data_IF_390326289751
#
_entry.id   IF_390326289751
#
_cell.length_a   1.000
_cell.length_b   1.000
_cell.length_c   1.000
_cell.angle_alpha   90.00
_cell.angle_beta   90.00
_cell.angle_gamma   90.00
#
_symmetry.space_group_name_H-M   'P 1'
#
loop_
_entity.id
_entity.type
_entity.pdbx_description
1 polymer ?
#
# COMPACT_ATOMS: atom_id res chain seq x y z
N UNK A 1 10.16 -42.51 10.09
CA UNK A 1 10.86 -41.39 9.30
C UNK A 1 9.86 -40.38 8.86
N UNK A 2 9.59 -39.33 9.31
CA UNK A 2 8.93 -38.27 8.56
C UNK A 2 9.34 -37.07 8.65
N UNK A 3 10.53 -36.38 8.19
CA UNK A 3 11.19 -35.59 8.00
C UNK A 3 10.07 -34.30 7.60
N UNK A 4 9.45 -33.67 8.99
CA UNK A 4 8.82 -32.29 8.17
C UNK A 4 9.87 -31.49 8.14
N UNK A 5 9.08 -30.89 6.56
CA UNK A 5 9.76 -29.67 6.00
C UNK A 5 9.93 -28.11 7.28
N UNK A 6 11.37 -28.38 6.91
CA UNK A 6 11.37 -27.05 8.10
C UNK A 6 11.70 -26.19 7.27
N UNK A 7 10.42 -25.45 7.21
CA UNK A 7 10.20 -24.13 6.29
C UNK A 7 10.50 -23.10 7.57
N UNK A 8 12.06 -22.52 7.48
CA UNK A 8 12.53 -21.17 7.88
C UNK A 8 11.87 -20.05 7.60
N UNK A 9 10.74 -19.78 7.74
CA UNK A 9 9.70 -18.96 7.29
C UNK A 9 10.95 -17.46 7.59
N UNK A 10 10.61 -16.26 6.76
CA UNK A 10 10.95 -14.79 7.25
C UNK A 10 10.44 -14.95 8.49
N UNK A 11 8.94 -14.45 8.49
CA UNK A 11 8.59 -14.43 9.79
C UNK A 11 8.91 -14.75 11.42
N UNK A 12 9.65 -16.60 11.33
CA UNK A 12 10.34 -16.64 12.12
C UNK A 12 11.52 -16.01 12.70
N UNK A 13 12.02 -15.80 11.30
CA UNK A 13 13.39 -14.82 11.94
C UNK A 13 13.25 -13.39 12.16
N UNK A 14 12.53 -12.73 11.91
CA UNK A 14 11.78 -11.57 12.93
C UNK A 14 12.00 -11.55 14.06
N UNK A 15 10.58 -12.64 14.24
CA UNK A 15 10.44 -12.97 15.46
C UNK A 15 11.15 -13.44 16.51
N UNK A 16 12.49 -14.50 16.06
CA UNK A 16 13.50 -14.98 16.82
C UNK A 16 14.60 -13.94 17.17
N UNK A 17 14.12 -12.71 16.94
CA UNK A 17 15.38 -11.53 16.56
C UNK A 17 14.49 -10.46 17.26
N UNK A 18 15.44 -10.23 19.02
CA UNK A 18 14.55 -9.27 20.19
C UNK A 18 14.10 -8.01 19.49
N UNK A 19 15.15 -7.33 18.76
CA UNK A 19 15.35 -5.96 17.97
C UNK A 19 14.98 -6.05 16.89
N UNK A 20 14.62 -7.14 15.82
CA UNK A 20 14.53 -7.05 14.34
C UNK A 20 13.35 -6.32 13.99
N UNK A 21 12.04 -6.90 14.85
CA UNK A 21 10.55 -6.64 14.81
C UNK A 21 9.96 -5.28 15.06
N UNK A 22 10.90 -4.57 16.45
CA UNK A 22 11.01 -3.40 16.50
C UNK A 22 11.33 -2.46 15.60
N UNK A 23 12.45 -2.55 15.37
CA UNK A 23 13.42 -1.66 14.16
C UNK A 23 12.14 -1.96 12.66
N UNK A 24 11.77 -3.14 12.66
CA UNK A 24 11.19 -3.39 11.44
C UNK A 24 9.40 -2.27 11.35
N UNK A 25 8.92 -2.17 12.26
CA UNK A 25 8.04 -1.22 13.28
C UNK A 25 8.52 -0.06 12.76
N UNK A 26 9.77 0.52 13.33
CA UNK A 26 10.13 1.89 13.13
C UNK A 26 10.53 2.16 11.87
N UNK A 27 11.11 1.18 10.85
CA UNK A 27 11.35 2.02 9.42
C UNK A 27 9.91 1.79 8.81
N UNK A 28 8.54 1.26 9.20
CA UNK A 28 7.56 1.18 8.28
C UNK A 28 6.99 2.48 8.87
N UNK A 29 6.82 2.81 10.32
CA UNK A 29 6.43 4.40 10.49
C UNK A 29 7.17 5.42 10.04
N UNK A 30 8.25 5.17 9.80
CA UNK A 30 9.14 6.48 9.20
C UNK A 30 8.82 6.52 7.87
N UNK A 31 8.76 5.24 7.06
CA UNK A 31 8.14 5.48 5.76
C UNK A 31 6.90 5.68 5.33
N UNK A 32 6.14 5.95 6.24
CA UNK A 32 4.50 6.48 6.68
C UNK A 32 4.62 7.73 6.74
N UNK A 33 5.70 8.25 7.79
CA UNK A 33 5.39 10.01 7.61
C UNK A 33 5.90 10.57 6.69
N UNK A 34 7.24 10.14 5.81
CA UNK A 34 7.61 10.52 4.80
C UNK A 34 6.11 10.56 3.81
N UNK A 35 5.27 10.01 3.41
CA UNK A 35 4.27 9.86 2.52
C UNK A 35 3.61 10.30 2.79
N UNK A 36 2.90 10.91 3.99
CA UNK A 36 2.05 11.55 4.58
C UNK A 36 2.10 13.09 3.50
N UNK A 37 3.13 13.49 3.42
CA UNK A 37 3.59 14.53 2.02
C UNK A 37 2.90 14.57 0.71
N UNK A 38 2.94 13.06 0.31
CA UNK A 38 2.17 12.96 -1.18
C UNK A 38 1.07 12.47 -0.88
N UNK A 39 0.56 12.59 0.06
CA UNK A 39 -1.26 12.33 -0.37
C UNK A 39 -2.01 13.19 -0.94
N UNK A 40 -2.59 12.76 -2.14
CA UNK A 40 -3.20 13.62 -2.98
C UNK A 40 -4.61 13.66 -1.75
N UNK A 41 -4.57 15.79 -1.96
CA UNK A 41 -5.62 16.19 -1.19
C UNK A 41 -6.59 16.50 -1.92
N UNK A 42 -7.59 15.48 -2.87
CA UNK A 42 -8.70 15.91 -3.49
C UNK A 42 -9.91 15.62 -2.44
N UNK A 43 -10.41 16.94 -2.23
CA UNK A 43 -11.43 16.62 -1.50
C UNK A 43 -12.93 16.41 -2.20
N UNK A 44 -12.99 16.14 -3.24
CA UNK A 44 -13.54 15.54 -4.38
C UNK A 44 -12.67 14.97 -5.54
N UNK A 45 -12.87 13.54 -5.71
CA UNK A 45 -12.24 12.94 -6.84
C UNK A 45 -12.84 13.45 -8.26
N UNK A 46 -11.71 13.47 -8.74
CA UNK A 46 -11.94 13.82 -10.43
C UNK A 46 -12.77 13.00 -10.79
N UNK A 47 -14.55 13.12 -11.33
CA UNK A 47 -14.98 11.88 -11.26
C UNK A 47 -15.39 12.74 -13.10
N UNK A 48 -14.70 11.72 -13.86
CA UNK A 48 -15.09 11.51 -15.03
C UNK A 48 -16.19 10.98 -15.54
N UNK A 49 -17.32 11.67 -16.02
CA UNK A 49 -18.11 11.12 -16.37
C UNK A 49 -18.40 11.54 -17.98
N UNK A 50 -18.30 10.49 -18.51
CA UNK A 50 -18.03 10.50 -20.01
C UNK A 50 -19.61 10.85 -20.78
N UNK A 51 -19.49 11.95 -20.91
CA UNK A 51 -20.86 12.88 -21.60
C UNK A 51 -20.70 12.61 -23.07
N UNK A 52 -21.47 12.22 -24.08
CA UNK A 52 -21.46 12.13 -25.39
C UNK A 52 -22.20 12.81 -25.69
N UNK A 53 -22.06 14.56 -26.36
CA UNK A 53 -22.96 15.70 -26.81
C UNK A 53 -23.17 15.41 -28.30
N UNK A 54 -24.08 14.90 -28.17
CA UNK A 54 -24.68 14.94 -29.78
C UNK A 54 -25.25 16.19 -29.68
N UNK A 55 -24.71 17.30 -30.95
CA UNK A 55 -25.43 18.19 -31.57
C UNK A 55 -26.04 17.88 -33.01
N UNK A 56 -27.18 18.22 -32.64
CA UNK A 56 -27.73 18.43 -34.85
C UNK A 56 -28.24 19.44 -34.65
N UNK A 57 -27.52 20.17 -35.70
CA UNK A 57 -27.76 21.50 -36.26
C UNK A 57 -28.63 21.35 -37.25
N UNK A 58 -30.14 22.23 -37.52
CA UNK A 58 -31.07 22.37 -38.23
C UNK A 58 -31.25 23.93 -38.62
N UNK A 59 -31.42 24.28 -40.68
CA UNK A 59 -31.19 25.42 -40.59
C UNK A 59 -32.71 26.54 -40.17
#
# INVERSE_FOLDING_TARGET
MTTGLQSSGLIRLFARHPNASNLAMVIIVVLGLMSLGQLNTQLFPTINIPIITVKVIWP
#
